data_IF_196777005832
#
_entry.id   IF_196777005832
#
_cell.length_a   1.000
_cell.length_b   1.000
_cell.length_c   1.000
_cell.angle_alpha   90.00
_cell.angle_beta   90.00
_cell.angle_gamma   90.00
#
_symmetry.space_group_name_H-M   'P 1'
#
loop_
_entity.id
_entity.type
_entity.pdbx_description
1 polymer ?
#
# COMPACT_ATOMS: atom_id res chain seq x y z
N UNK A 1 -12.18 -35.23 32.49
CA UNK A 1 -12.24 -35.31 31.45
C UNK A 1 -11.49 -33.89 31.03
N UNK A 2 -10.51 -34.30 29.89
CA UNK A 2 -9.24 -33.03 29.77
C UNK A 2 -9.81 -31.74 29.07
N UNK A 3 -9.45 -30.74 29.93
CA UNK A 3 -9.49 -29.35 28.88
C UNK A 3 -8.94 -29.30 27.86
N UNK A 4 -9.53 -29.39 26.93
CA UNK A 4 -9.01 -29.29 25.44
C UNK A 4 -8.40 -27.63 25.26
N UNK A 5 -7.47 -27.29 25.82
CA UNK A 5 -7.13 -25.87 25.17
C UNK A 5 -7.34 -25.76 23.37
N UNK A 6 -8.19 -25.26 22.93
CA UNK A 6 -8.26 -25.03 21.29
C UNK A 6 -7.25 -23.91 21.14
N UNK A 7 -6.04 -24.48 20.90
CA UNK A 7 -4.95 -23.61 20.16
C UNK A 7 -5.45 -23.22 18.54
N UNK A 8 -6.10 -22.36 19.02
CA UNK A 8 -6.36 -21.77 17.55
C UNK A 8 -5.11 -21.55 16.73
N UNK A 9 -4.59 -22.56 15.85
CA UNK A 9 -3.50 -22.15 14.72
C UNK A 9 -4.21 -21.03 14.18
N UNK A 10 -3.74 -19.55 14.25
CA UNK A 10 -4.40 -18.59 13.28
C UNK A 10 -3.34 -18.34 12.12
N UNK A 11 -3.99 -19.30 11.11
CA UNK A 11 -3.61 -19.20 9.40
C UNK A 11 -3.60 -17.86 9.60
N UNK A 12 -2.38 -17.66 9.12
CA UNK A 12 -2.10 -15.76 8.92
C UNK A 12 -2.55 -15.70 7.28
N UNK A 13 -3.53 -15.37 6.86
CA UNK A 13 -4.38 -15.36 5.85
C UNK A 13 -4.15 -14.12 5.15
N UNK A 14 -3.03 -14.18 4.22
CA UNK A 14 -2.32 -13.25 3.47
C UNK A 14 -2.61 -12.65 2.39
N UNK A 15 -3.20 -11.45 2.91
CA UNK A 15 -4.59 -10.64 1.55
C UNK A 15 -3.90 -9.24 0.55
N UNK A 16 -4.26 -9.38 -0.46
CA UNK A 16 -3.42 -8.28 -1.63
C UNK A 16 -3.70 -7.28 -1.25
N UNK A 17 -2.90 -6.10 -0.88
CA UNK A 17 -2.89 -4.61 -1.33
C UNK A 17 -3.85 -4.17 -1.64
N UNK A 18 -4.74 -4.47 -2.68
CA UNK A 18 -5.93 -3.71 -3.37
C UNK A 18 -7.21 -4.44 -2.55
N UNK A 19 -7.26 -5.33 -1.69
CA UNK A 19 -8.48 -5.46 -1.10
C UNK A 19 -8.12 -5.21 0.60
N UNK A 20 -7.08 -4.90 1.29
CA UNK A 20 -6.89 -4.35 2.57
C UNK A 20 -6.95 -3.12 2.76
N UNK A 21 -6.17 -2.33 1.60
CA UNK A 21 -6.18 -0.79 1.69
C UNK A 21 -7.45 -0.33 2.03
N UNK A 22 -8.52 -0.85 0.76
CA UNK A 22 -10.10 0.04 0.91
C UNK A 22 -10.45 -0.46 2.24
N UNK A 23 -10.29 -1.23 2.80
CA UNK A 23 -11.07 -1.87 3.82
C UNK A 23 -10.62 -0.86 5.38
N UNK A 24 -8.93 -0.56 5.34
CA UNK A 24 -8.57 0.09 6.20
C UNK A 24 -8.97 1.55 5.96
N UNK A 25 -9.24 1.94 4.75
CA UNK A 25 -9.45 3.26 4.20
C UNK A 25 -11.46 3.56 5.01
N UNK A 26 -12.22 2.61 4.78
CA UNK A 26 -13.22 2.59 5.52
C UNK A 26 -13.74 2.62 7.22
N UNK A 27 -12.58 1.23 7.70
CA UNK A 27 -12.27 1.26 8.89
C UNK A 27 -12.11 2.82 9.80
N UNK A 28 -10.88 3.26 8.90
CA UNK A 28 -9.79 4.36 9.37
C UNK A 28 -11.08 5.74 9.44
N UNK A 29 -11.72 6.23 8.03
CA UNK A 29 -12.86 6.92 8.03
C UNK A 29 -13.87 6.68 8.99
N UNK A 30 -14.62 5.88 9.07
CA UNK A 30 -14.99 5.80 10.29
C UNK A 30 -14.79 6.21 11.80
N UNK A 31 -13.75 5.56 12.04
CA UNK A 31 -13.09 5.96 13.34
C UNK A 31 -13.05 7.69 13.76
N UNK A 32 -12.15 8.33 12.49
CA UNK A 32 -11.76 9.68 11.75
C UNK A 32 -12.88 10.31 12.71
N UNK A 33 -14.18 9.97 11.95
CA UNK A 33 -15.42 10.85 12.23
C UNK A 33 -15.96 11.15 14.13
N UNK A 34 -15.47 10.49 14.63
CA UNK A 34 -15.41 10.46 16.14
C UNK A 34 -14.69 11.81 16.59
N UNK A 35 -15.72 12.20 17.46
CA UNK A 35 -14.64 13.64 17.95
C UNK A 35 -13.75 13.62 18.90
N UNK A 36 -13.83 12.31 19.75
CA UNK A 36 -12.80 11.33 20.56
C UNK A 36 -11.14 10.99 19.87
N UNK A 37 -11.48 10.93 17.96
CA UNK A 37 -10.35 10.72 17.53
C UNK A 37 -9.52 11.90 17.34
N UNK A 38 -8.08 12.05 17.72
CA UNK A 38 -7.23 13.21 17.67
C UNK A 38 -6.77 12.80 16.60
N UNK A 39 -6.05 11.54 16.24
CA UNK A 39 -4.73 11.16 15.29
C UNK A 39 -5.37 9.67 14.90
N UNK A 40 -5.21 9.41 13.52
CA UNK A 40 -5.69 7.95 13.31
C UNK A 40 -4.43 7.61 12.49
N UNK A 41 -3.96 6.34 12.65
CA UNK A 41 -3.21 5.85 10.85
C UNK A 41 -3.31 4.23 10.57
N UNK A 42 -3.41 4.10 9.64
CA UNK A 42 -2.66 2.41 9.79
C UNK A 42 -1.17 2.17 9.89
N UNK A 43 -1.08 0.40 10.20
CA UNK A 43 0.26 1.07 10.73
C UNK A 43 0.48 -0.40 9.63
N UNK A 44 1.80 -1.62 10.36
CA UNK A 44 1.82 -3.02 9.87
C UNK A 44 2.35 -2.71 8.43
N UNK A 45 2.29 -4.05 8.24
CA UNK A 45 2.86 -4.31 6.17
C UNK A 45 1.84 -3.42 5.18
N UNK A 46 0.75 -2.75 5.67
CA UNK A 46 -0.04 -2.10 5.23
C UNK A 46 0.69 -0.89 4.92
N UNK A 47 0.59 -0.14 5.88
CA UNK A 47 1.45 1.22 5.78
C UNK A 47 3.08 1.07 4.47
N UNK A 48 3.55 -0.26 5.02
CA UNK A 48 4.87 -0.61 4.16
C UNK A 48 4.88 -0.52 2.92
N UNK A 49 3.30 -1.03 2.35
CA UNK A 49 2.96 -1.19 1.07
C UNK A 49 3.81 -2.86 0.39
N UNK A 50 3.79 -3.27 1.39
CA UNK A 50 3.82 -4.75 0.75
C UNK A 50 2.81 -5.46 0.09
N UNK A 51 3.50 -6.39 -1.05
CA UNK A 51 2.21 -7.03 -1.90
C UNK A 51 1.10 -8.05 -0.72
N UNK A 52 1.14 -8.24 -0.30
CA UNK A 52 0.93 -9.34 1.01
C UNK A 52 0.80 -8.81 2.50
N UNK A 53 -0.49 -8.38 2.73
CA UNK A 53 -0.85 -7.49 3.82
C UNK A 53 -1.00 -9.29 4.77
N UNK A 54 -0.50 -9.04 6.21
CA UNK A 54 -0.86 -10.44 7.01
C UNK A 54 -2.39 -9.74 7.66
N UNK A 55 -2.45 -8.56 9.27
CA UNK A 55 -3.65 -7.80 9.30
C UNK A 55 -3.64 -7.08 8.93
N UNK A 56 -4.37 -5.92 9.28
CA UNK A 56 -4.64 -4.38 8.94
C UNK A 56 -4.24 -4.15 10.82
N UNK A 57 -2.98 -3.28 10.74
CA UNK A 57 -2.92 -2.67 12.41
C UNK A 57 -3.57 -0.97 12.20
N UNK A 58 -4.27 -0.64 12.93
CA UNK A 58 -4.35 0.54 12.93
C UNK A 58 -4.76 1.61 14.05
N UNK A 59 -3.47 2.45 14.32
CA UNK A 59 -3.39 2.83 15.65
C UNK A 59 -4.26 4.78 15.83
N UNK A 60 -4.91 4.76 17.04
CA UNK A 60 -6.01 5.48 17.44
C UNK A 60 -5.11 6.50 18.36
N UNK A 61 -5.27 7.78 18.70
CA UNK A 61 -4.81 8.49 20.00
C UNK A 61 -6.60 8.99 20.44
N UNK A 62 -6.50 9.02 21.22
CA UNK A 62 -8.19 9.50 22.21
C UNK A 62 -7.67 9.62 23.53
N UNK A 63 -8.79 10.13 24.23
CA UNK A 63 -8.83 10.37 25.66
C UNK A 63 -10.06 9.38 26.10
N UNK A 64 -10.96 8.94 25.25
CA UNK A 64 -12.16 7.98 25.81
C UNK A 64 -11.59 7.07 24.94
N UNK A 65 -10.60 5.70 24.92
CA UNK A 65 -10.55 4.62 24.11
C UNK A 65 -11.43 3.69 23.98
N UNK A 66 -12.52 3.64 25.16
CA UNK A 66 -13.81 3.30 25.46
C UNK A 66 -14.66 3.04 23.92
N UNK A 67 -14.82 4.30 23.58
CA UNK A 67 -15.57 4.68 23.16
C UNK A 67 -15.28 4.08 21.68
N UNK A 68 -14.42 4.81 21.35
CA UNK A 68 -13.61 4.55 20.09
C UNK A 68 -13.75 2.66 19.63
N UNK A 69 -13.24 1.76 20.60
CA UNK A 69 -13.44 0.51 20.69
C UNK A 69 -14.49 -0.14 20.47
N UNK A 70 -15.81 0.65 21.28
CA UNK A 70 -17.44 0.34 21.25
C UNK A 70 -17.73 0.79 19.79
N UNK A 71 -17.24 2.01 18.95
CA UNK A 71 -17.79 2.12 17.87
C UNK A 71 -16.78 0.69 16.48
N UNK A 72 -15.94 0.38 16.80
CA UNK A 72 -14.98 -0.31 16.07
C UNK A 72 -15.60 -1.95 15.93
N UNK A 73 -15.67 -2.40 17.13
CA UNK A 73 -15.96 -3.83 17.60
C UNK A 73 -18.07 -3.57 17.21
N UNK A 74 -17.99 -2.43 16.93
CA UNK A 74 -19.62 -2.23 16.44
C UNK A 74 -20.27 -2.14 14.57
N UNK A 75 -19.17 -1.70 13.78
CA UNK A 75 -18.74 -1.79 13.15
C UNK A 75 -19.70 -2.76 11.73
N UNK A 76 -20.66 -2.05 10.87
CA UNK A 76 -21.40 -3.20 10.06
C UNK A 76 -20.78 -4.04 9.18
N UNK A 77 -19.13 -4.10 9.47
CA UNK A 77 -18.48 -5.01 8.04
C UNK A 77 -17.45 -5.75 9.30
N UNK A 78 -17.60 -5.89 10.59
CA UNK A 78 -17.48 -7.08 11.69
C UNK A 78 -18.11 -7.99 11.39
N UNK A 79 -17.59 -9.26 11.30
CA UNK A 79 -18.36 -10.35 11.54
C UNK A 79 -17.87 -11.10 12.90
N UNK A 80 -16.83 -11.04 13.42
CA UNK A 80 -16.31 -11.71 14.51
C UNK A 80 -15.73 -11.15 15.56
N UNK A 81 -15.65 -11.09 16.82
CA UNK A 81 -14.89 -10.33 17.62
C UNK A 81 -13.76 -11.12 18.13
N UNK A 82 -12.54 -11.10 17.63
CA UNK A 82 -11.86 -11.87 18.60
C UNK A 82 -11.01 -11.72 20.08
N UNK A 83 -11.18 -10.65 19.92
CA UNK A 83 -10.94 -9.93 21.28
C UNK A 83 -11.02 -8.00 21.55
N UNK A 84 -11.82 -8.28 22.67
CA UNK A 84 -12.45 -6.52 22.82
C UNK A 84 -11.85 -6.04 24.23
N UNK A 85 -10.98 -5.15 24.45
CA UNK A 85 -10.28 -4.52 25.34
C UNK A 85 -10.50 -3.11 25.33
N UNK A 86 -9.66 -2.46 26.52
CA UNK A 86 -9.93 -0.45 27.14
C UNK A 86 -9.42 0.18 25.64
N UNK A 87 -8.22 -0.65 25.11
CA UNK A 87 -7.36 0.17 24.34
C UNK A 87 -7.00 -0.73 23.33
N UNK A 88 -7.17 -2.07 23.17
CA UNK A 88 -6.88 -2.74 21.76
C UNK A 88 -8.14 -3.72 21.53
N UNK A 89 -8.70 -3.92 20.77
CA UNK A 89 -9.68 -4.89 20.07
C UNK A 89 -8.95 -5.56 18.78
N UNK A 90 -9.49 -6.52 18.67
CA UNK A 90 -9.15 -7.38 17.47
C UNK A 90 -10.43 -8.03 16.63
N UNK A 91 -10.63 -7.77 15.43
CA UNK A 91 -11.89 -8.49 14.76
C UNK A 91 -11.75 -9.38 13.50
N UNK A 92 -12.29 -10.07 13.25
CA UNK A 92 -12.26 -10.57 12.07
C UNK A 92 -13.70 -9.89 11.01
N UNK A 93 -13.36 -9.47 9.86
CA UNK A 93 -14.10 -8.70 8.68
C UNK A 93 -15.08 -9.78 8.01
N UNK A 94 -16.38 -8.83 7.05
CA UNK A 94 -17.05 -10.39 6.47
C UNK A 94 -16.19 -11.03 5.54
N UNK A 95 -15.29 -10.41 5.09
CA UNK A 95 -14.38 -10.73 4.34
C UNK A 95 -13.04 -11.41 4.30
N UNK A 96 -13.26 -12.11 5.50
CA UNK A 96 -12.21 -12.42 6.64
C UNK A 96 -10.73 -12.10 6.36
N UNK A 97 -10.52 -10.72 6.57
CA UNK A 97 -9.96 -10.02 7.06
C UNK A 97 -9.66 -9.48 8.88
N UNK A 98 -8.04 -10.21 9.09
CA UNK A 98 -7.99 -9.56 10.78
C UNK A 98 -7.63 -7.77 11.03
N UNK A 99 -8.59 -7.17 11.66
CA UNK A 99 -7.89 -6.27 12.14
C UNK A 99 -7.78 -5.77 13.22
N UNK A 100 -6.62 -5.47 13.78
CA UNK A 100 -6.03 -5.00 15.07
C UNK A 100 -6.67 -3.00 14.90
N UNK A 101 -7.39 -2.62 16.31
CA UNK A 101 -7.32 -1.17 16.43
C UNK A 101 -6.65 -1.41 17.84
N UNK A 102 -5.50 -0.37 17.95
CA UNK A 102 -5.38 0.18 19.22
C UNK A 102 -5.15 1.58 19.77
N UNK A 103 -5.75 1.96 20.95
CA UNK A 103 -5.82 3.48 20.89
C UNK A 103 -4.36 3.57 22.06
N UNK A 104 -3.34 4.83 21.76
CA UNK A 104 -2.40 5.30 22.46
C UNK A 104 -2.17 6.56 22.47
N UNK A 105 -1.39 6.89 24.16
CA UNK A 105 -1.67 8.52 24.62
C UNK A 105 -0.97 9.11 23.18
N UNK A 106 -1.56 10.59 23.39
CA UNK A 106 -1.02 11.36 22.22
C UNK A 106 0.66 11.56 22.06
N UNK A 107 1.01 11.38 23.12
CA UNK A 107 2.69 12.05 23.36
C UNK A 107 3.07 10.71 22.89
N UNK A 108 2.55 9.32 22.74
CA UNK A 108 3.46 8.44 22.29
C UNK A 108 2.86 7.25 21.21
N UNK A 109 2.32 8.72 20.36
CA UNK A 109 1.80 8.05 18.77
C UNK A 109 2.57 8.01 17.65
N UNK A 110 3.67 9.34 17.82
CA UNK A 110 5.22 8.99 16.83
C UNK A 110 6.02 7.45 17.05
N UNK A 111 6.03 7.00 18.33
CA UNK A 111 6.75 5.85 18.54
C UNK A 111 6.10 4.29 18.45
N UNK A 112 4.80 4.50 18.84
CA UNK A 112 3.80 3.64 18.64
C UNK A 112 3.69 3.68 16.69
N UNK A 113 4.04 4.55 16.21
CA UNK A 113 3.68 4.67 14.48
C UNK A 113 4.80 3.69 13.89
N UNK A 114 6.42 4.27 14.54
CA UNK A 114 7.55 3.53 14.29
C UNK A 114 7.35 2.27 14.58
N UNK A 115 7.04 1.49 15.89
CA UNK A 115 6.89 0.22 16.12
C UNK A 115 5.92 -0.63 15.12
N UNK A 116 4.55 -0.31 15.90
CA UNK A 116 3.54 -0.74 14.70
C UNK A 116 4.08 -1.32 13.09
N UNK A 117 4.63 -0.33 12.59
CA UNK A 117 5.15 -0.16 10.99
C UNK A 117 6.07 -0.96 11.05
N UNK A 118 6.87 -1.10 11.44
CA UNK A 118 7.67 -2.03 11.88
C UNK A 118 8.87 -1.34 10.46
N UNK A 119 9.15 -2.66 9.68
CA UNK A 119 9.24 -4.08 10.11
C UNK A 119 9.57 -4.61 11.25
N UNK A 120 9.62 -5.60 11.80
CA UNK A 120 10.41 -6.09 13.10
C UNK A 120 11.66 -6.50 12.95
N UNK A 121 12.46 -6.12 11.72
CA UNK A 121 13.89 -6.30 11.73
C UNK A 121 14.29 -4.94 11.88
N UNK A 122 14.04 -4.15 11.30
CA UNK A 122 14.14 -2.25 10.78
C UNK A 122 13.97 -1.80 12.96
N UNK A 123 13.04 -2.67 13.30
CA UNK A 123 12.90 -2.18 14.48
C UNK A 123 14.02 -2.70 15.44
N UNK A 124 14.50 -4.06 15.38
CA UNK A 124 15.51 -4.57 16.04
C UNK A 124 17.21 -3.20 15.99
N UNK A 125 17.15 -3.03 14.56
CA UNK A 125 18.13 -2.03 14.22
C UNK A 125 18.39 -0.32 14.54
N UNK A 126 16.87 -0.21 14.84
CA UNK A 126 16.83 1.18 15.95
C UNK A 126 17.30 0.42 16.99
N UNK A 127 16.39 -0.02 17.69
CA UNK A 127 16.55 -0.69 19.09
C UNK A 127 18.33 -0.85 19.66
N UNK A 128 19.03 -1.23 18.60
CA UNK A 128 20.55 -1.60 18.99
C UNK A 128 21.42 -0.12 18.49
N UNK A 129 20.67 0.40 17.48
CA UNK A 129 21.43 2.23 17.61
C UNK A 129 21.30 2.72 18.77
N UNK A 130 20.16 2.71 19.12
CA UNK A 130 19.61 3.19 20.52
C UNK A 130 20.32 3.16 21.72
N UNK A 131 20.37 1.58 21.83
CA UNK A 131 20.66 1.20 23.02
C UNK A 131 22.67 1.28 23.03
N UNK A 132 23.51 1.62 21.77
CA UNK A 132 24.61 1.93 22.27
C UNK A 132 25.01 3.74 22.46
N UNK A 133 23.29 4.46 22.57
CA UNK A 133 23.51 5.55 23.13
C UNK A 133 22.88 5.86 24.33
N UNK A 134 22.71 4.50 25.36
CA UNK A 134 22.60 4.67 26.19
C UNK A 134 20.42 4.84 26.43
N UNK A 135 20.05 4.57 25.01
CA UNK A 135 18.62 4.96 24.52
C UNK A 135 17.75 3.91 24.59
N UNK A 136 16.34 3.62 25.40
CA UNK A 136 15.99 2.63 24.65
C UNK A 136 14.37 2.96 24.30
N UNK A 137 13.73 2.23 23.30
CA UNK A 137 12.80 2.57 22.11
C UNK A 137 12.04 1.32 22.34
N UNK A 138 10.73 1.89 22.53
CA UNK A 138 9.66 0.79 22.88
C UNK A 138 8.37 1.93 21.90
N UNK A 139 7.23 0.80 21.74
CA UNK A 139 5.64 1.48 21.44
C UNK A 139 4.96 2.61 22.13
N UNK A 140 5.97 3.31 23.46
CA UNK A 140 5.38 3.88 24.54
C UNK A 140 6.95 5.50 24.23
N UNK A 141 7.38 5.67 23.47
CA UNK A 141 8.76 6.37 23.08
C UNK A 141 9.93 6.30 23.21
N UNK A 142 11.03 7.15 23.28
CA UNK A 142 12.54 6.86 23.26
C UNK A 142 12.84 7.74 25.06
N UNK A 143 13.35 6.69 25.77
CA UNK A 143 13.67 6.60 27.04
C UNK A 143 15.33 6.55 27.34
N UNK A 144 15.62 7.39 27.97
CA UNK A 144 17.01 7.31 28.81
C UNK A 144 17.57 6.06 29.72
N UNK A 145 18.34 5.44 29.23
CA UNK A 145 18.27 4.01 29.80
C UNK A 145 18.51 3.94 30.94
N UNK A 146 18.76 5.27 31.80
CA UNK A 146 19.56 4.98 33.27
C UNK A 146 18.18 6.09 34.01
N UNK A 147 17.73 6.99 33.94
CA UNK A 147 16.70 7.63 34.72
C UNK A 147 15.18 7.33 33.94
N UNK A 148 14.78 6.26 32.92
CA UNK A 148 13.97 5.93 32.43
C UNK A 148 12.79 7.02 32.20
N UNK A 149 13.48 8.16 32.18
CA UNK A 149 12.68 9.16 31.89
C UNK A 149 12.93 9.31 29.86
N UNK A 150 11.57 9.86 29.86
CA UNK A 150 11.07 9.51 28.22
C UNK A 150 11.47 10.96 27.57
N UNK A 151 12.44 10.94 26.59
CA UNK A 151 12.64 12.39 25.74
C UNK A 151 12.25 12.48 24.60
N UNK A 152 11.43 11.42 23.99
CA UNK A 152 10.29 12.10 22.76
C UNK A 152 9.09 10.36 22.30
N UNK A 153 8.89 10.42 21.55
CA UNK A 153 7.97 9.32 21.49
C UNK A 153 6.31 11.03 20.29
N UNK A 154 6.41 11.86 20.45
CA UNK A 154 4.82 11.85 20.02
C UNK A 154 5.20 11.90 18.54
N UNK A 155 5.98 12.53 17.64
CA UNK A 155 6.41 12.68 16.34
C UNK A 155 7.37 10.90 15.99
N UNK A 156 7.03 10.63 14.89
CA UNK A 156 7.82 9.73 14.16
C UNK A 156 9.20 9.97 13.78
N UNK A 157 9.26 10.99 13.25
CA UNK A 157 10.71 12.32 12.90
C UNK A 157 11.36 11.90 14.16
N UNK A 158 11.07 12.50 15.64
CA UNK A 158 11.84 12.10 16.65
C UNK A 158 12.78 11.48 16.81
N UNK A 159 12.19 9.82 16.51
CA UNK A 159 12.91 8.87 16.77
C UNK A 159 14.22 8.73 15.95
N UNK A 160 13.75 9.16 14.93
CA UNK A 160 15.41 9.33 13.73
C UNK A 160 15.97 9.98 14.20
N UNK A 161 15.12 11.46 14.20
CA UNK A 161 16.46 12.36 14.88
C UNK A 161 17.12 12.20 16.06
N UNK A 162 16.76 11.26 17.01
CA UNK A 162 17.42 11.15 18.45
C UNK A 162 18.47 10.11 17.97
N UNK A 163 18.38 9.50 16.79
CA UNK A 163 19.56 8.13 16.26
C UNK A 163 20.22 9.53 15.12
N UNK A 164 20.20 10.60 15.46
CA UNK A 164 20.96 11.22 14.03
C UNK A 164 20.84 10.20 12.30
N UNK A 165 19.38 10.10 12.07
CA UNK A 165 18.97 9.35 11.14
C UNK A 165 18.15 10.54 10.49
N UNK A 166 18.06 10.55 9.10
CA UNK A 166 17.19 11.19 8.44
C UNK A 166 15.70 10.05 8.56
N UNK A 167 14.51 11.06 8.61
CA UNK A 167 13.30 10.28 8.54
C UNK A 167 13.29 8.84 7.67
N UNK A 168 13.18 7.76 8.18
CA UNK A 168 13.00 6.74 6.71
C UNK A 168 11.97 6.28 6.26
N UNK A 169 11.18 6.12 4.93
CA UNK A 169 9.95 6.20 4.81
C UNK A 169 9.18 4.76 4.72
N UNK A 170 8.32 4.56 5.08
CA UNK A 170 7.72 3.08 5.44
C UNK A 170 8.19 2.01 4.66
N UNK A 171 7.96 2.41 3.47
CA UNK A 171 8.72 1.57 2.21
C UNK A 171 9.65 0.91 2.49
N UNK A 172 10.43 1.49 2.75
CA UNK A 172 12.16 0.99 2.78
C UNK A 172 12.18 0.37 4.07
N UNK A 173 11.37 -0.07 5.04
CA UNK A 173 11.61 -0.32 6.20
C UNK A 173 11.81 -1.82 6.23
N UNK A 174 12.46 -2.60 5.74
CA UNK A 174 12.71 -4.12 5.20
C UNK A 174 14.02 -4.70 5.67
N UNK A 175 14.69 -4.01 6.90
CA UNK A 175 16.61 -4.46 6.88
C UNK A 175 17.58 -4.90 5.52
N UNK A 176 17.13 -4.17 4.33
CA UNK A 176 17.79 -4.55 3.14
C UNK A 176 18.65 -3.15 3.01
N UNK A 177 19.24 -2.35 3.83
CA UNK A 177 20.39 -1.38 3.29
C UNK A 177 19.86 -0.15 3.87
N UNK A 178 18.53 -0.03 4.04
CA UNK A 178 17.78 1.81 4.60
C UNK A 178 18.32 1.97 5.60
N UNK A 179 19.16 1.51 6.61
CA UNK A 179 19.79 1.96 8.01
C UNK A 179 21.26 2.86 7.86
N UNK A 180 21.94 1.45 7.32
CA UNK A 180 23.19 1.86 6.37
C UNK A 180 23.14 3.47 5.61
N UNK A 181 22.16 3.32 4.31
CA UNK A 181 21.90 4.62 3.83
C UNK A 181 21.33 5.60 4.55
N UNK A 182 20.44 5.51 5.55
CA UNK A 182 20.24 6.82 6.47
C UNK A 182 21.32 7.24 7.18
N UNK A 183 22.42 6.38 7.63
CA UNK A 183 23.56 6.50 8.48
C UNK A 183 24.31 7.32 7.53
N UNK A 184 24.53 7.10 6.03
CA UNK A 184 25.19 7.85 5.21
C UNK A 184 24.79 9.10 4.29
N UNK A 185 23.26 9.22 4.95
CA UNK A 185 22.29 10.35 4.07
C UNK A 185 22.63 9.96 2.69
N UNK A 186 22.75 8.88 2.23
CA UNK A 186 21.68 8.50 1.06
C UNK A 186 20.61 7.24 0.65
N UNK A 187 19.64 7.52 1.56
CA UNK A 187 18.53 7.49 1.38
C UNK A 187 17.79 7.30 -0.23
N UNK A 188 17.48 6.82 -1.27
CA UNK A 188 17.33 7.02 -2.23
C UNK A 188 15.98 7.76 -2.35
N UNK A 189 15.17 8.95 -3.52
CA UNK A 189 14.58 9.82 -3.16
C UNK A 189 13.65 8.52 -3.65
N UNK A 190 12.54 8.43 -3.45
CA UNK A 190 10.94 7.75 -3.96
C UNK A 190 10.18 8.31 -4.63
N UNK A 191 9.79 7.49 -5.93
CA UNK A 191 8.72 8.27 -6.37
C UNK A 191 7.37 8.31 -5.81
N UNK A 192 6.82 9.26 -6.54
CA UNK A 192 5.50 9.74 -5.94
C UNK A 192 4.39 9.67 -6.76
N UNK A 193 3.08 9.57 -6.61
CA UNK A 193 2.16 9.00 -7.20
C UNK A 193 1.97 10.32 -7.81
N UNK A 194 1.83 11.51 -7.61
CA UNK A 194 1.90 13.09 -8.73
C UNK A 194 3.13 12.94 -9.45
N UNK A 195 4.18 12.24 -9.65
CA UNK A 195 5.10 12.00 -10.69
C UNK A 195 4.76 11.17 -11.56
N UNK A 196 3.44 10.35 -11.46
CA UNK A 196 3.27 9.17 -12.38
C UNK A 196 2.32 9.60 -13.19
N UNK A 197 2.76 10.43 -14.80
CA UNK A 197 1.86 10.79 -15.52
C UNK A 197 1.48 10.19 -16.21
N UNK A 198 1.42 8.54 -16.50
CA UNK A 198 0.66 7.95 -17.49
C UNK A 198 0.19 6.59 -17.00
N UNK A 199 -0.43 5.82 -17.35
CA UNK A 199 -0.19 4.44 -17.44
C UNK A 199 0.15 3.73 -18.58
N UNK A 200 1.05 2.95 -18.70
CA UNK A 200 1.56 2.46 -20.01
C UNK A 200 1.02 0.73 -20.06
N UNK A 201 0.59 0.60 -19.51
CA UNK A 201 0.00 -1.36 -19.81
C UNK A 201 -1.44 -0.95 -19.56
N UNK A 202 -2.64 -0.64 -20.53
CA UNK A 202 -3.64 -0.77 -20.63
C UNK A 202 -5.07 -1.56 -21.45
N UNK A 203 -5.26 -2.62 -20.97
CA UNK A 203 -6.58 -3.29 -21.69
C UNK A 203 -7.79 -2.62 -21.93
N UNK A 204 -7.98 -2.84 -23.59
CA UNK A 204 -9.65 -2.09 -23.54
C UNK A 204 -10.79 -3.00 -24.40
N UNK A 205 -11.88 -2.97 -24.55
CA UNK A 205 -12.89 -3.65 -25.24
C UNK A 205 -12.05 -4.41 -26.63
N UNK A 206 -10.92 -4.16 -27.37
CA UNK A 206 -10.45 -4.78 -28.17
C UNK A 206 -9.51 -5.72 -27.89
N UNK A 207 -9.44 -6.52 -26.66
CA UNK A 207 -9.03 -7.70 -26.15
C UNK A 207 -10.55 -8.11 -24.90
N UNK A 208 -9.30 -8.08 -24.34
CA UNK A 208 -10.04 -8.61 -22.68
C UNK A 208 -10.35 -7.28 -21.74
N UNK A 209 -10.27 -5.97 -21.66
CA UNK A 209 -10.38 -4.85 -21.35
C UNK A 209 -12.32 -4.67 -21.16
N UNK A 210 -12.81 -4.03 -20.64
CA UNK A 210 -14.13 -3.35 -19.99
C UNK A 210 -14.51 -2.40 -20.54
N UNK A 211 -13.68 -1.51 -20.89
CA UNK A 211 -14.06 -0.21 -21.55
C UNK A 211 -13.75 0.12 -23.08
N UNK A 212 -13.80 0.85 -23.32
CA UNK A 212 -13.20 1.85 -25.09
C UNK A 212 -12.55 2.29 -24.89
N UNK A 213 -11.40 2.44 -25.74
CA UNK A 213 -10.19 4.06 -25.68
C UNK A 213 -10.48 4.55 -25.27
N UNK A 214 -11.78 5.31 -25.67
CA UNK A 214 -11.62 6.66 -25.40
C UNK A 214 -12.57 6.50 -23.59
N UNK A 215 -13.11 5.70 -23.32
CA UNK A 215 -13.73 6.00 -21.82
C UNK A 215 -12.35 5.97 -20.71
N UNK A 216 -11.10 4.65 -21.28
CA UNK A 216 -9.98 4.56 -20.49
C UNK A 216 -9.69 6.33 -20.88
N UNK A 217 -9.15 7.25 -21.64
CA UNK A 217 -8.71 8.05 -21.60
C UNK A 217 -9.62 9.74 -20.59
N UNK A 218 -10.69 9.40 -20.92
CA UNK A 218 -11.38 10.77 -20.12
C UNK A 218 -11.43 10.09 -18.98
N UNK A 219 -11.27 8.77 -18.21
CA UNK A 219 -11.10 8.35 -17.01
C UNK A 219 -10.04 8.66 -16.50
N UNK A 220 -8.91 8.39 -17.47
CA UNK A 220 -7.44 8.85 -16.84
C UNK A 220 -6.91 10.34 -16.74
N UNK A 221 -7.35 10.73 -17.89
CA UNK A 221 -7.30 12.61 -17.55
C UNK A 221 -7.67 13.12 -16.48
N UNK A 222 -9.09 12.52 -15.93
CA UNK A 222 -10.11 13.22 -15.01
C UNK A 222 -8.87 12.60 -13.97
N UNK A 223 -8.08 11.74 -13.81
CA UNK A 223 -7.25 11.49 -12.95
C UNK A 223 -5.76 12.12 -12.95
N UNK A 224 -5.57 13.14 -13.56
CA UNK A 224 -4.51 14.06 -13.74
C UNK A 224 -3.60 13.51 -15.12
N UNK A 225 -3.71 12.23 -15.26
CA UNK A 225 -2.54 11.55 -16.25
C UNK A 225 -2.56 12.74 -17.72
N UNK A 226 -1.32 12.68 -18.19
CA UNK A 226 -0.76 13.20 -19.67
C UNK A 226 -1.41 12.11 -21.20
N UNK A 227 -0.91 11.50 -20.34
CA UNK A 227 -0.93 10.03 -21.56
C UNK A 227 -1.20 8.54 -20.95
N UNK A 228 -1.56 7.82 -21.65
CA UNK A 228 -1.76 6.20 -21.32
C UNK A 228 -1.45 5.63 -22.35
N UNK A 229 -0.76 4.27 -22.58
CA UNK A 229 -0.89 3.36 -23.53
C UNK A 229 -1.86 2.63 -23.55
N UNK A 230 -2.36 2.57 -24.91
CA UNK A 230 -3.24 0.91 -24.95
C UNK A 230 -2.35 -0.04 -25.73
N UNK A 231 -2.57 -1.41 -24.93
CA UNK A 231 -1.08 -2.77 -25.01
C UNK A 231 -2.62 -3.93 -25.17
N UNK A 232 -3.03 -4.14 -26.12
CA UNK A 232 -4.24 -5.11 -26.04
C UNK A 232 -3.41 -6.82 -26.32
N UNK A 233 -3.69 -7.51 -25.77
CA UNK A 233 -2.92 -9.00 -26.48
C UNK A 233 -2.94 -9.01 -27.28
N UNK A 234 -1.56 -9.99 -28.21
CA UNK A 234 -1.17 -10.55 -29.57
C UNK A 234 -2.05 -11.87 -29.65
N UNK A 235 -2.15 -11.90 -30.76
CA UNK A 235 -2.77 -12.84 -31.60
C UNK A 235 -3.23 -14.48 -31.23
N UNK A 236 -1.85 -14.50 -30.11
CA UNK A 236 -1.80 -15.97 -29.67
C UNK A 236 -3.06 -15.98 -28.76
N UNK A 237 -3.35 -15.56 -27.81
CA UNK A 237 -3.82 -14.91 -26.85
C UNK A 237 -5.24 -15.15 -26.96
N UNK A 238 -5.46 -16.37 -28.21
CA UNK A 238 -6.74 -15.77 -28.91
C UNK A 238 -8.44 -16.17 -27.57
N UNK A 239 -7.83 -17.19 -26.29
CA UNK A 239 -9.09 -16.48 -25.19
C UNK A 239 -9.14 -15.18 -25.05
N UNK A 240 -8.16 -14.44 -24.47
CA UNK A 240 -8.42 -12.96 -24.26
C UNK A 240 -8.67 -12.43 -25.51
N UNK A 241 -9.12 -12.51 -26.44
CA UNK A 241 -9.76 -11.95 -27.61
C UNK A 241 -8.18 -11.10 -28.82
N UNK A 242 -7.04 -11.41 -28.00
CA UNK A 242 -5.78 -11.10 -29.20
C UNK A 242 -5.95 -10.88 -30.60
N UNK A 243 -4.98 -9.45 -30.73
CA UNK A 243 -5.67 -9.06 -32.29
C UNK A 243 -4.74 -9.25 -32.98
N UNK A 244 -5.48 -9.27 -34.18
CA UNK A 244 -4.03 -9.55 -35.39
C UNK A 244 -3.91 -8.84 -35.98
N UNK A 245 -2.70 -9.04 -36.92
CA UNK A 245 -2.34 -7.22 -37.46
C UNK A 245 -2.58 -6.41 -37.95
N UNK A 246 -3.87 -7.17 -38.84
CA UNK A 246 -5.28 -5.95 -39.61
C UNK A 246 -5.86 -5.57 -38.56
N UNK A 247 -6.09 -6.58 -37.53
CA UNK A 247 -6.89 -5.62 -35.90
C UNK A 247 -5.97 -4.33 -35.59
N UNK A 248 -4.84 -4.14 -34.88
CA UNK A 248 -4.13 -4.10 -34.40
C UNK A 248 -3.96 -2.40 -35.44
N UNK A 249 -3.73 -2.47 -37.12
CA UNK A 249 -3.73 -1.48 -38.08
C UNK A 249 -5.21 -1.21 -37.53
N UNK A 250 -6.52 -1.16 -37.76
CA UNK A 250 -7.59 -0.47 -36.89
C UNK A 250 -8.02 0.27 -35.94
N UNK A 251 -6.97 -0.62 -34.78
CA UNK A 251 -6.92 0.15 -33.25
C UNK A 251 -5.64 1.43 -33.69
N UNK A 252 -4.92 1.69 -34.19
CA UNK A 252 -3.65 2.39 -34.54
C UNK A 252 -4.90 3.39 -35.23
N UNK A 253 -5.60 3.51 -36.41
CA UNK A 253 -6.19 4.58 -37.65
C UNK A 253 -7.01 4.83 -36.28
N UNK A 254 -7.41 4.23 -35.32
CA UNK A 254 -8.75 4.83 -34.15
C UNK A 254 -8.15 5.98 -33.32
N UNK A 255 -7.29 5.00 -32.70
CA UNK A 255 -5.94 5.81 -31.83
C UNK A 255 -5.45 7.00 -31.59
N UNK A 256 -5.32 7.45 -33.36
CA UNK A 256 -4.97 8.53 -34.28
C UNK A 256 -6.08 9.48 -34.45
N UNK A 257 -7.50 8.94 -34.59
CA UNK A 257 -8.51 9.69 -34.72
C UNK A 257 -8.81 10.81 -33.77
N UNK A 258 -8.73 9.81 -32.20
CA UNK A 258 -8.90 10.20 -30.81
C UNK A 258 -7.76 10.97 -30.21
N UNK A 259 -6.40 10.77 -30.72
CA UNK A 259 -6.10 11.57 -30.69
C UNK A 259 -6.01 13.24 -31.10
N UNK A 260 -6.30 13.38 -32.26
CA UNK A 260 -6.73 14.21 -32.91
C UNK A 260 -8.31 15.26 -32.24
N UNK A 261 -8.98 14.66 -31.69
CA UNK A 261 -10.12 14.81 -30.39
C UNK A 261 -9.87 14.95 -29.50
N UNK A 262 -9.11 14.67 -28.72
CA UNK A 262 -8.10 14.98 -27.45
C UNK A 262 -7.15 15.96 -27.36
N UNK A 263 -7.73 17.22 -26.82
CA UNK A 263 -6.40 17.98 -27.14
C UNK A 263 -6.21 17.86 -25.33
N UNK A 264 -4.65 18.41 -25.15
CA UNK A 264 -3.96 18.08 -24.36
C UNK A 264 -3.99 16.71 -23.30
N UNK A 265 -4.26 15.12 -24.33
CA UNK A 265 -4.40 13.82 -23.83
C UNK A 265 -3.29 13.44 -24.75
N UNK A 266 -2.39 12.56 -24.29
CA UNK A 266 -1.67 11.40 -25.31
C UNK A 266 -2.42 9.64 -25.06
N UNK A 267 -3.16 9.56 -26.41
CA UNK A 267 -3.17 7.81 -26.48
C UNK A 267 -1.91 6.92 -26.97
N UNK A 268 -0.72 6.15 -26.50
CA UNK A 268 0.46 5.85 -27.31
C UNK A 268 -0.63 4.77 -27.54
N UNK A 269 -0.28 3.87 -28.76
CA UNK A 269 -0.35 2.61 -29.49
C UNK A 269 0.80 1.88 -28.93
N UNK A 270 0.44 0.78 -28.31
CA UNK A 270 1.14 -0.36 -28.09
C UNK A 270 0.97 -1.95 -28.48
N UNK A 271 0.87 -2.81 -27.52
CA UNK A 271 0.40 -4.16 -27.49
C UNK A 271 1.40 -4.88 -26.69
N UNK A 272 0.46 -6.10 -26.32
CA UNK A 272 1.60 -6.80 -25.26
C UNK A 272 1.71 -8.14 -26.08
N UNK A 273 3.04 -8.25 -26.62
CA UNK A 273 3.40 -9.26 -27.49
C UNK A 273 3.86 -10.57 -26.63
N UNK A 274 3.17 -11.16 -27.17
CA UNK A 274 3.41 -12.83 -26.34
C UNK A 274 4.65 -13.41 -27.74
N UNK A 275 5.66 -13.90 -26.52
CA UNK A 275 6.63 -14.58 -26.17
C UNK A 275 6.16 -15.97 -26.20
N UNK A 276 6.77 -16.55 -27.84
CA UNK A 276 6.16 -18.15 -28.04
C UNK A 276 7.26 -19.10 -27.26
N UNK A 277 6.72 -20.36 -27.35
CA UNK A 277 7.60 -21.14 -26.90
C UNK A 277 9.44 -21.93 -27.39
N UNK A 278 9.40 -21.05 -28.41
CA UNK A 278 11.18 -20.48 -29.14
C UNK A 278 11.51 -19.65 -28.42
N UNK A 279 10.85 -18.93 -28.00
CA UNK A 279 11.49 -17.02 -27.83
C UNK A 279 11.11 -16.25 -28.79
N UNK A 280 10.69 -16.99 -30.00
CA UNK A 280 10.02 -15.39 -30.97
C UNK A 280 8.72 -15.26 -30.72
N UNK A 281 8.47 -13.66 -30.81
CA UNK A 281 7.46 -13.07 -30.59
C UNK A 281 6.58 -12.74 -31.78
N UNK A 282 5.04 -12.65 -31.25
CA UNK A 282 3.95 -13.00 -31.88
C UNK A 282 4.00 -12.35 -32.89
N UNK A 283 4.07 -10.87 -32.97
CA UNK A 283 4.22 -10.37 -34.10
C UNK A 283 5.16 -10.47 -35.09
N UNK A 284 5.16 -10.13 -36.31
CA UNK A 284 6.23 -9.74 -37.13
C UNK A 284 7.03 -8.66 -37.11
N UNK A 285 8.29 -8.29 -37.24
CA UNK A 285 9.07 -7.17 -37.19
C UNK A 285 8.64 -5.88 -37.98
N UNK A 286 7.73 -6.19 -39.13
CA UNK A 286 7.44 -5.64 -40.59
C UNK A 286 6.45 -4.70 -39.52
N UNK A 287 5.71 -5.11 -38.97
CA UNK A 287 4.65 -4.42 -37.91
C UNK A 287 5.26 -3.09 -37.58
N UNK A 288 6.28 -2.65 -37.23
CA UNK A 288 7.42 -1.54 -36.61
C UNK A 288 7.51 -0.82 -37.56
N UNK A 289 7.74 -1.28 -38.69
CA UNK A 289 8.20 -0.18 -39.54
C UNK A 289 6.77 0.80 -40.14
N UNK A 290 5.55 0.57 -39.98
CA UNK A 290 4.07 1.20 -40.02
C UNK A 290 4.40 2.60 -39.32
N UNK A 291 5.39 3.22 -38.70
CA UNK A 291 5.44 4.20 -37.95
C UNK A 291 6.24 5.32 -38.62
N UNK A 292 6.89 4.75 -39.73
CA UNK A 292 7.84 6.01 -40.08
C UNK A 292 7.37 6.80 -41.29
#
# INVERSE_FOLDING_TARGET
MPNIIKVTLLEVTYIRENISKPKAEEIVGSLSQLEETNKISFAGSLRRKKETIGDIDILVTSQKPEKIMKTFTSLHNVREILAEGPTKSSVITKEDIHVDVRVVEPISFGAALQYFTGSKAHNIRLRELAAKRGLKINEYGVFDAKTDRRIAGEREEEIYQILNLPFIPPELREDRGEIKAAQENKLPELIKYSQIRGDLHLHTKWSDGANTIKQMAEATKKRGYEYIAITEHSQSLKFAGGLTEERLREQIELIQRLNRELNDFTILTGIEVDIKSDGSLDFSDELDTYYN
#
